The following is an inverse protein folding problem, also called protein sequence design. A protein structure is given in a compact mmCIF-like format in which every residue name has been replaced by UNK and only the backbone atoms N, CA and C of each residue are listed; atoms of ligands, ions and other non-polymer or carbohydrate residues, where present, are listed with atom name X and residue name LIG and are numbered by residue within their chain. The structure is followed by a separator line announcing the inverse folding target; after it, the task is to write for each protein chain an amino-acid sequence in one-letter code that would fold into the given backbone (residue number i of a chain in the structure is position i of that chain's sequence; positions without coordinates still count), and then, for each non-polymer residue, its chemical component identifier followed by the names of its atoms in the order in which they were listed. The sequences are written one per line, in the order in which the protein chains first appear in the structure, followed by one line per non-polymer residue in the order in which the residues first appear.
data_IF_622653173550
#
_entry.id   IF_622653173550
#
_cell.length_a   1.000
_cell.length_b   1.000
_cell.length_c   1.000
_cell.angle_alpha   90.00
_cell.angle_beta   90.00
_cell.angle_gamma   90.00
#
_symmetry.space_group_name_H-M   'P 1'
#
loop_
_entity.id
_entity.type
_entity.pdbx_description
1 polymer ?
#
# COMPACT_ATOMS: atom_id res chain seq x y z
N UNK A 1 -28.84 -38.94 -16.05
CA UNK A 1 -29.14 -37.71 -16.88
C UNK A 1 -27.87 -36.89 -16.26
N UNK A 2 -26.39 -36.82 -17.39
CA UNK A 2 -25.74 -35.92 -17.30
C UNK A 2 -26.14 -34.62 -16.83
N UNK A 3 -25.04 -33.88 -15.99
CA UNK A 3 -25.46 -32.40 -15.76
C UNK A 3 -23.61 -31.96 -16.44
N UNK A 4 -23.60 -31.86 -17.57
CA UNK A 4 -22.96 -30.83 -18.72
C UNK A 4 -22.13 -30.11 -17.68
N UNK A 5 -20.65 -30.26 -17.80
CA UNK A 5 -19.74 -28.46 -18.12
C UNK A 5 -19.61 -27.37 -17.69
N UNK A 6 -19.07 -27.27 -16.62
CA UNK A 6 -18.79 -26.19 -16.09
C UNK A 6 -17.57 -25.33 -16.95
N UNK A 7 -18.27 -24.16 -17.97
CA UNK A 7 -16.88 -23.55 -18.72
C UNK A 7 -16.56 -22.79 -17.79
N UNK A 8 -15.25 -23.16 -17.76
CA UNK A 8 -13.98 -22.54 -16.87
C UNK A 8 -14.41 -21.33 -17.94
N UNK A 9 -14.41 -19.68 -17.17
CA UNK A 9 -14.34 -18.49 -18.18
C UNK A 9 -13.31 -17.99 -17.84
N UNK A 10 -12.27 -18.69 -19.07
CA UNK A 10 -11.14 -17.72 -18.96
C UNK A 10 -10.99 -16.18 -18.74
N UNK A 11 -10.99 -15.30 -17.84
CA UNK A 11 -11.07 -14.21 -18.35
C UNK A 11 -9.75 -13.62 -19.87
N UNK A 12 -10.00 -13.44 -20.55
CA UNK A 12 -9.37 -12.48 -21.02
C UNK A 12 -8.63 -11.18 -20.71
N UNK A 13 -7.34 -11.62 -19.80
CA UNK A 13 -6.90 -9.96 -19.61
C UNK A 13 -7.13 -8.71 -20.70
N UNK A 14 -7.47 -7.75 -20.38
CA UNK A 14 -7.29 -6.44 -21.32
C UNK A 14 -6.19 -6.25 -21.91
N UNK A 15 -6.67 -5.87 -22.86
CA UNK A 15 -4.71 -5.87 -23.92
C UNK A 15 -3.96 -4.76 -22.87
N UNK A 16 -4.47 -3.11 -22.54
CA UNK A 16 -3.76 -2.48 -21.86
C UNK A 16 -3.31 -2.44 -20.85
N UNK A 17 -4.32 -3.46 -19.82
CA UNK A 17 -3.79 -4.16 -18.66
C UNK A 17 -2.56 -5.03 -19.04
N UNK A 18 -2.43 -5.88 -20.17
CA UNK A 18 -1.20 -6.38 -20.60
C UNK A 18 0.24 -5.73 -20.81
N UNK A 19 -0.06 -4.80 -21.56
CA UNK A 19 1.21 -3.87 -21.81
C UNK A 19 1.15 -3.21 -20.54
N UNK A 20 0.43 -2.49 -19.42
CA UNK A 20 0.89 -1.99 -18.40
C UNK A 20 2.19 -2.95 -17.95
N UNK A 21 1.43 -4.44 -17.09
CA UNK A 21 1.99 -5.50 -16.50
C UNK A 21 3.43 -5.73 -17.29
N UNK A 22 3.54 -5.45 -19.08
CA UNK A 22 4.90 -5.72 -19.37
C UNK A 22 5.86 -4.42 -19.41
N UNK A 23 5.47 -2.89 -19.01
CA UNK A 23 6.21 -2.05 -19.14
C UNK A 23 6.38 -1.69 -17.45
N UNK A 24 5.14 -2.20 -16.72
CA UNK A 24 5.80 -2.16 -14.89
C UNK A 24 7.05 -2.82 -15.24
N UNK A 25 7.13 -4.24 -15.43
CA UNK A 25 8.28 -5.39 -15.90
C UNK A 25 9.49 -4.50 -15.98
N UNK A 26 9.28 -4.33 -17.00
CA UNK A 26 10.71 -3.91 -17.69
C UNK A 26 10.93 -2.40 -17.15
N UNK A 27 10.04 -1.47 -15.79
CA UNK A 27 10.60 -0.63 -15.42
C UNK A 27 11.29 -1.61 -14.13
N UNK A 28 10.49 -2.03 -13.53
CA UNK A 28 11.08 -2.73 -11.96
C UNK A 28 12.25 -3.55 -12.53
N UNK A 29 12.93 -4.58 -13.55
CA UNK A 29 13.88 -5.02 -14.08
C UNK A 29 15.36 -3.93 -14.59
N UNK A 30 14.62 -2.53 -14.90
CA UNK A 30 15.48 -1.65 -15.29
C UNK A 30 15.99 -2.10 -16.45
N UNK A 31 15.26 -2.57 -17.58
CA UNK A 31 15.34 -2.24 -19.10
C UNK A 31 15.11 -1.30 -19.09
N UNK A 32 14.32 -0.31 -18.88
CA UNK A 32 13.80 1.23 -18.61
C UNK A 32 14.31 1.95 -16.99
N UNK A 33 16.02 2.56 -16.89
CA UNK A 33 16.26 2.73 -15.93
C UNK A 33 15.63 4.02 -15.33
N UNK A 34 15.66 4.55 -14.13
CA UNK A 34 14.81 5.39 -13.42
C UNK A 34 15.58 7.18 -14.24
N UNK A 35 14.88 7.66 -14.19
CA UNK A 35 15.31 8.82 -14.68
C UNK A 35 14.91 9.13 -16.46
N UNK A 36 15.28 7.68 -16.96
CA UNK A 36 15.61 7.49 -18.34
C UNK A 36 14.13 8.25 -19.43
N UNK A 37 14.74 8.34 -20.53
CA UNK A 37 13.26 8.92 -20.95
C UNK A 37 12.96 7.75 -21.93
N UNK A 38 11.65 7.24 -22.00
CA UNK A 38 11.05 6.15 -22.94
C UNK A 38 10.60 6.11 -24.15
N UNK A 39 10.74 5.26 -25.21
CA UNK A 39 10.76 5.69 -26.76
C UNK A 39 9.41 6.17 -27.02
N UNK A 40 9.53 7.17 -28.25
CA UNK A 40 8.33 7.65 -28.58
C UNK A 40 7.16 6.89 -28.29
N UNK A 41 5.71 6.96 -28.32
CA UNK A 41 4.56 6.53 -27.99
C UNK A 41 4.92 5.49 -29.50
N UNK A 42 4.90 6.20 -30.88
CA UNK A 42 4.94 5.24 -31.95
C UNK A 42 5.76 4.11 -31.81
N UNK A 43 6.74 4.19 -31.63
CA UNK A 43 7.87 3.38 -31.66
C UNK A 43 7.71 2.27 -30.59
N UNK A 44 6.91 2.59 -29.08
CA UNK A 44 6.78 1.42 -28.16
C UNK A 44 5.93 0.78 -28.34
N UNK A 45 4.29 1.70 -28.92
CA UNK A 45 3.63 0.74 -29.52
C UNK A 45 3.60 -0.09 -30.47
N UNK A 46 4.82 -0.23 -31.07
CA UNK A 46 5.52 -1.34 -32.35
C UNK A 46 6.10 -1.92 -31.82
N UNK A 47 6.67 -1.53 -30.94
CA UNK A 47 7.63 -2.73 -29.89
C UNK A 47 6.68 -3.73 -29.35
N UNK A 48 5.90 -2.94 -28.59
CA UNK A 48 5.17 -4.00 -27.81
C UNK A 48 3.67 -4.76 -29.04
N UNK A 49 3.36 -4.57 -29.85
CA UNK A 49 2.62 -5.06 -30.86
C UNK A 49 1.59 -4.64 -30.81
N UNK A 50 0.55 -3.45 -30.01
CA UNK A 50 -0.03 -3.12 -29.89
C UNK A 50 -0.39 -1.53 -30.15
N UNK A 51 -2.05 -1.28 -30.42
CA UNK A 51 -2.50 0.16 -31.09
C UNK A 51 -1.97 1.24 -30.16
N UNK A 52 -1.65 2.45 -30.48
CA UNK A 52 -0.98 3.93 -29.59
C UNK A 52 -2.35 3.94 -28.44
N UNK A 53 -3.71 3.36 -29.23
CA UNK A 53 -4.72 3.77 -28.07
C UNK A 53 -4.31 2.98 -26.66
N UNK A 54 -4.06 1.30 -26.76
CA UNK A 54 -4.04 0.48 -26.05
C UNK A 54 -2.89 0.60 -24.95
N UNK A 55 -1.96 1.20 -25.97
CA UNK A 55 -0.61 2.10 -25.20
C UNK A 55 -0.42 3.42 -24.75
N UNK A 56 -1.89 3.96 -24.92
CA UNK A 56 -2.06 5.22 -24.16
C UNK A 56 -2.55 4.98 -22.80
N UNK A 57 -3.65 3.82 -22.89
CA UNK A 57 -4.24 4.06 -21.92
C UNK A 57 -3.17 3.20 -20.40
N UNK A 58 -2.48 2.27 -21.17
CA UNK A 58 -1.50 1.67 -20.25
C UNK A 58 -0.62 2.23 -19.21
N UNK A 59 0.05 3.78 -20.46
CA UNK A 59 0.47 4.91 -19.63
C UNK A 59 -0.09 5.74 -18.84
N UNK A 60 -1.15 5.90 -18.89
CA UNK A 60 -1.93 6.69 -18.26
C UNK A 60 -2.06 5.98 -16.68
N UNK A 61 -2.31 4.40 -16.78
CA UNK A 61 -2.17 3.43 -15.59
C UNK A 61 -0.86 3.98 -14.83
N UNK A 62 0.21 3.44 -15.87
CA UNK A 62 1.61 3.66 -15.48
C UNK A 62 1.74 5.20 -14.74
N UNK A 63 1.20 6.42 -15.17
CA UNK A 63 1.04 7.98 -14.64
C UNK A 63 0.25 8.30 -13.42
N UNK A 64 -0.64 7.51 -13.34
CA UNK A 64 -1.68 7.45 -12.12
C UNK A 64 -0.70 6.42 -10.87
N UNK A 65 -0.18 5.57 -11.32
CA UNK A 65 0.90 4.78 -10.22
C UNK A 65 1.96 5.63 -10.17
N UNK A 66 2.94 6.44 -10.57
CA UNK A 66 3.89 7.70 -10.43
C UNK A 66 4.51 6.40 -10.89
N UNK A 67 4.69 6.02 -11.89
CA UNK A 67 5.82 4.95 -12.14
C UNK A 67 6.25 5.79 -13.47
N UNK A 68 5.63 6.93 -14.16
CA UNK A 68 6.11 7.57 -15.21
C UNK A 68 5.80 9.11 -14.93
N UNK A 69 6.88 9.92 -15.33
CA UNK A 69 6.05 11.67 -15.64
C UNK A 69 6.18 11.71 -16.67
N UNK A 70 4.81 12.43 -17.03
CA UNK A 70 4.91 13.66 -18.36
C UNK A 70 5.64 14.91 -18.46
N UNK A 71 6.72 14.84 -19.10
CA UNK A 71 7.83 16.16 -19.58
C UNK A 71 6.87 16.82 -21.25
N UNK A 72 6.12 17.74 -20.31
CA UNK A 72 5.27 18.72 -21.75
C UNK A 72 6.72 18.80 -22.80
N UNK A 73 6.61 18.62 -24.16
CA UNK A 73 6.93 18.79 -25.48
C UNK A 73 8.63 17.41 -25.70
N UNK A 74 8.37 16.96 -24.03
CA UNK A 74 9.96 16.29 -23.93
C UNK A 74 9.23 14.66 -23.95
N UNK A 75 7.94 14.06 -23.36
CA UNK A 75 7.28 12.52 -23.48
C UNK A 75 7.73 12.24 -22.03
N UNK A 76 7.78 10.81 -22.23
CA UNK A 76 7.55 9.98 -20.98
C UNK A 76 8.68 9.84 -20.32
N UNK A 77 9.09 9.66 -19.25
CA UNK A 77 10.07 9.31 -18.24
C UNK A 77 9.71 8.32 -17.38
N UNK A 78 10.95 7.25 -16.97
CA UNK A 78 10.52 6.92 -15.96
C UNK A 78 10.92 7.78 -14.85
N UNK A 79 10.15 7.74 -13.70
CA UNK A 79 9.90 7.76 -12.55
C UNK A 79 10.57 7.74 -11.48
N UNK A 80 11.77 8.39 -10.56
CA UNK A 80 12.19 7.87 -9.30
C UNK A 80 11.40 7.28 -8.13
N UNK A 81 11.10 6.11 -8.38
CA UNK A 81 10.00 5.79 -7.29
C UNK A 81 9.91 6.09 -5.82
N UNK A 82 11.00 6.36 -5.53
CA UNK A 82 11.44 7.31 -4.62
C UNK A 82 11.22 8.74 -3.83
N UNK A 83 10.62 8.89 -5.16
CA UNK A 83 10.05 10.41 -5.11
C UNK A 83 8.22 10.43 -5.15
N UNK A 84 7.68 9.03 -5.42
CA UNK A 84 6.25 9.51 -5.73
C UNK A 84 6.11 8.23 -4.80
N UNK A 85 4.92 9.16 -4.00
CA UNK A 85 3.73 8.40 -3.39
C UNK A 85 2.91 7.72 -4.13
N UNK A 86 2.86 6.97 -5.28
CA UNK A 86 2.01 5.94 -5.32
C UNK A 86 2.06 5.05 -4.72
N UNK A 87 0.84 4.88 -3.76
CA UNK A 87 0.39 4.41 -3.07
C UNK A 87 -0.96 3.37 -4.43
N UNK A 88 0.36 2.36 -5.32
CA UNK A 88 -0.73 1.45 -6.35
C UNK A 88 -1.21 0.46 -5.28
N UNK A 89 -2.35 0.17 -5.25
CA UNK A 89 -2.81 -0.63 -4.20
C UNK A 89 -2.41 -2.24 -4.91
N UNK A 90 -1.22 -2.16 -5.68
CA UNK A 90 -1.09 -3.51 -5.63
C UNK A 90 0.48 -3.97 -4.52
N UNK A 91 0.88 -2.48 -4.55
CA UNK A 91 2.06 -2.96 -3.41
C UNK A 91 1.31 -2.68 -2.02
N UNK A 92 1.38 -3.28 -1.08
CA UNK A 92 0.34 -2.77 -0.02
C UNK A 92 1.59 -2.01 1.17
N UNK A 93 1.87 -0.80 0.59
CA UNK A 93 2.88 0.34 1.34
C UNK A 93 2.00 0.49 2.63
N UNK A 94 2.93 1.16 3.92
CA UNK A 94 1.94 2.04 4.45
C UNK A 94 1.46 3.17 3.74
N UNK A 95 0.14 3.06 4.45
CA UNK A 95 -0.46 4.09 3.64
C UNK A 95 -0.02 6.07 4.10
N UNK A 96 0.64 5.55 5.20
CA UNK A 96 0.92 6.99 5.98
C UNK A 96 2.33 7.81 5.44
N UNK A 97 3.34 7.01 4.10
CA UNK A 97 4.41 6.82 3.49
C UNK A 97 3.58 7.72 2.69
N UNK A 98 2.54 7.17 1.84
CA UNK A 98 1.61 7.61 0.85
C UNK A 98 1.23 9.23 1.17
N UNK A 99 0.65 9.08 2.39
CA UNK A 99 -0.01 10.12 2.79
C UNK A 99 0.56 11.65 2.81
N UNK A 100 1.28 11.57 3.64
CA UNK A 100 2.32 12.32 4.18
C UNK A 100 3.93 12.69 3.32
N UNK A 101 3.98 12.27 2.04
CA UNK A 101 4.98 12.58 1.20
C UNK A 101 6.31 12.35 1.93
N UNK A 102 7.28 13.29 1.94
CA UNK A 102 8.54 13.75 2.76
C UNK A 102 8.57 14.27 3.86
N UNK A 103 6.81 15.09 4.18
CA UNK A 103 6.80 15.93 4.97
C UNK A 103 6.96 15.66 6.16
N UNK A 104 7.37 14.59 6.82
CA UNK A 104 8.21 14.04 8.24
C UNK A 104 9.40 13.94 8.24
N UNK A 105 10.31 14.46 9.03
CA UNK A 105 11.51 14.30 9.78
C UNK A 105 12.17 13.36 10.63
N UNK A 106 11.05 13.05 11.59
CA UNK A 106 11.08 12.27 12.42
C UNK A 106 9.80 11.38 13.37
N UNK A 107 9.88 10.33 13.61
CA UNK A 107 8.90 9.72 13.85
C UNK A 107 9.60 9.39 15.35
N UNK A 108 7.89 9.15 16.39
CA UNK A 108 8.41 8.52 17.97
C UNK A 108 7.09 7.71 17.89
N UNK A 109 7.33 6.65 18.95
CA UNK A 109 6.26 5.52 19.08
C UNK A 109 6.60 5.14 20.77
N UNK A 110 5.30 4.52 20.62
CA UNK A 110 4.62 3.66 21.94
C UNK A 110 4.33 2.30 22.13
N UNK A 111 5.05 1.61 22.42
CA UNK A 111 4.20 0.17 22.39
C UNK A 111 3.71 -0.32 23.74
N UNK A 112 2.35 -0.54 24.27
CA UNK A 112 2.25 -1.46 25.40
C UNK A 112 1.46 -2.26 25.18
N UNK A 113 1.29 -3.30 26.19
CA UNK A 113 0.75 -4.23 26.36
C UNK A 113 -0.69 -4.19 27.22
N UNK A 114 -1.83 -4.28 26.59
CA UNK A 114 -3.03 -3.45 27.52
C UNK A 114 -3.92 -4.51 27.15
N UNK A 115 -5.23 -4.40 28.27
CA UNK A 115 -6.24 -5.18 28.33
C UNK A 115 -7.05 -4.75 27.50
N UNK A 116 -7.80 -5.62 26.54
CA UNK A 116 -8.22 -5.14 25.80
C UNK A 116 -9.73 -4.71 25.82
N UNK A 117 -10.46 -3.61 25.04
CA UNK A 117 -11.56 -2.93 25.27
C UNK A 117 -12.53 -3.34 24.62
N UNK A 118 -13.56 -3.08 24.71
CA UNK A 118 -15.02 -3.89 23.75
C UNK A 118 -14.13 -3.12 22.01
N UNK A 119 -13.96 -1.64 21.71
CA UNK A 119 -13.63 -1.45 20.55
C UNK A 119 -12.57 -1.89 20.03
N UNK A 120 -11.63 -2.28 20.82
CA UNK A 120 -10.23 -3.32 19.44
C UNK A 120 -10.73 -4.22 19.94
N UNK A 121 -11.95 -5.53 20.54
CA UNK A 121 -12.07 -6.63 20.68
C UNK A 121 -13.04 -6.18 19.06
N UNK A 122 -13.76 -5.30 18.68
CA UNK A 122 -14.25 -5.38 17.27
C UNK A 122 -13.59 -5.00 15.95
N UNK A 123 -12.24 -4.58 16.20
CA UNK A 123 -11.64 -3.52 15.75
C UNK A 123 -10.87 -5.17 14.87
N UNK A 124 -10.36 -5.59 15.64
CA UNK A 124 -9.98 -7.43 15.49
C UNK A 124 -10.73 -8.51 14.93
N UNK A 125 -12.00 -8.11 15.31
CA UNK A 125 -13.02 -8.92 15.11
C UNK A 125 -12.70 -10.40 16.38
N UNK A 126 -12.24 -10.20 17.18
CA UNK A 126 -11.57 -11.07 17.84
C UNK A 126 -11.76 -10.99 19.51
N UNK A 127 -11.93 -11.86 20.04
CA UNK A 127 -12.81 -12.01 21.57
C UNK A 127 -10.91 -12.27 22.01
N UNK A 128 -10.31 -11.18 22.26
CA UNK A 128 -8.76 -11.58 23.17
C UNK A 128 -8.66 -10.65 24.56
N UNK A 129 -8.52 -11.02 25.53
CA UNK A 129 -8.60 -10.48 26.98
C UNK A 129 -7.18 -9.33 26.97
N UNK A 130 -6.17 -9.33 25.97
CA UNK A 130 -4.95 -8.30 25.82
C UNK A 130 -4.84 -8.59 24.50
N UNK A 131 -4.36 -7.41 24.39
CA UNK A 131 -3.70 -6.64 22.83
C UNK A 131 -2.66 -6.13 23.06
N UNK A 132 -1.40 -5.97 21.62
CA UNK A 132 -0.04 -5.18 21.72
C UNK A 132 -1.37 -3.78 20.83
N UNK A 133 -1.00 -2.62 21.75
CA UNK A 133 -0.84 -1.34 21.12
C UNK A 133 0.05 -0.75 20.92
N UNK A 134 0.12 -0.14 19.43
CA UNK A 134 1.67 0.72 18.92
C UNK A 134 0.85 2.21 18.39
N UNK A 135 1.10 3.10 19.01
CA UNK A 135 1.64 4.35 18.78
C UNK A 135 2.25 4.97 18.20
N UNK A 136 2.30 5.46 17.15
CA UNK A 136 3.31 6.12 16.22
C UNK A 136 3.14 7.53 15.96
N UNK A 137 3.49 8.69 16.02
CA UNK A 137 3.62 9.84 15.77
C UNK A 137 4.78 10.48 14.79
N UNK A 138 4.00 11.38 13.83
CA UNK A 138 5.20 11.61 12.79
C UNK A 138 5.21 13.61 12.95
N UNK A 139 6.22 13.89 12.99
CA UNK A 139 6.90 15.29 13.39
C UNK A 139 7.23 15.95 12.10
N UNK A 140 7.21 17.25 11.82
CA UNK A 140 7.96 17.53 10.72
C UNK A 140 8.84 18.93 11.70
N UNK A 141 9.67 19.40 12.11
CA UNK A 141 10.21 20.00 12.93
C UNK A 141 9.73 19.97 14.46
N UNK A 142 8.77 20.74 15.21
CA UNK A 142 7.99 20.37 16.10
C UNK A 142 6.57 20.69 16.11
N UNK A 143 6.44 20.20 14.87
CA UNK A 143 4.63 20.20 14.53
C UNK A 143 4.40 18.58 14.47
N UNK A 144 3.30 18.08 15.03
CA UNK A 144 3.04 17.32 15.24
C UNK A 144 1.85 17.00 13.50
N UNK A 145 2.13 16.11 12.45
CA UNK A 145 2.41 15.93 11.50
C UNK A 145 0.86 14.81 10.92
N UNK A 146 1.05 13.71 12.04
CA UNK A 146 0.56 12.61 11.54
C UNK A 146 0.24 11.39 12.72
N UNK A 147 -0.50 10.57 12.98
CA UNK A 147 -0.48 9.84 14.26
C UNK A 147 -1.05 8.33 13.39
N UNK A 148 -0.40 7.20 13.79
CA UNK A 148 -0.82 6.11 13.93
C UNK A 148 -1.46 5.02 15.13
N UNK A 149 -2.01 4.56 15.33
CA UNK A 149 -2.99 4.02 16.65
C UNK A 149 -3.00 2.19 15.77
N UNK A 150 -2.00 1.49 16.21
CA UNK A 150 -2.21 -0.07 15.23
C UNK A 150 -2.79 -0.66 16.47
N UNK A 151 -3.35 -2.01 16.70
CA UNK A 151 -3.60 -2.68 16.89
C UNK A 151 -3.26 -4.26 16.75
N UNK A 152 -2.72 -5.01 17.36
CA UNK A 152 -2.07 -6.36 16.65
C UNK A 152 -2.98 -7.32 18.03
N UNK A 153 -3.43 -9.13 18.02
CA UNK A 153 -3.53 -9.96 18.68
C UNK A 153 -2.32 -10.18 18.82
N UNK A 154 -1.94 -10.96 20.31
CA UNK A 154 -1.22 -12.05 20.98
C UNK A 154 -1.04 -12.96 19.92
N UNK A 155 -1.97 -13.67 19.02
CA UNK A 155 -1.70 -14.48 17.31
C UNK A 155 -0.71 -13.98 16.96
N UNK A 156 -1.08 -12.97 16.23
CA UNK A 156 -0.19 -12.10 15.87
C UNK A 156 1.50 -12.46 16.26
N UNK A 157 1.60 -11.56 17.39
CA UNK A 157 2.72 -11.64 18.13
C UNK A 157 3.73 -12.65 17.88
N UNK A 158 2.59 -14.21 18.21
CA UNK A 158 3.57 -15.43 18.29
C UNK A 158 3.84 -15.97 16.94
N UNK A 159 2.95 -15.60 15.83
CA UNK A 159 2.80 -16.52 14.70
C UNK A 159 4.13 -15.58 13.98
N UNK A 160 4.60 -14.20 14.26
CA UNK A 160 5.71 -13.40 13.16
C UNK A 160 6.61 -13.68 14.51
N UNK A 161 6.96 -14.24 15.70
CA UNK A 161 7.76 -14.40 16.51
C UNK A 161 8.31 -13.52 17.04
N UNK A 162 7.43 -12.35 17.44
CA UNK A 162 7.73 -10.91 17.02
C UNK A 162 8.50 -10.52 18.69
N UNK A 163 9.47 -9.98 19.21
CA UNK A 163 10.07 -10.25 20.27
C UNK A 163 9.70 -8.15 20.81
N UNK A 164 8.57 -8.80 21.71
CA UNK A 164 8.30 -7.16 22.54
C UNK A 164 9.19 -6.25 23.17
N UNK A 165 10.01 -6.72 23.73
CA UNK A 165 10.98 -6.17 23.85
C UNK A 165 12.50 -5.39 23.34
N UNK A 166 11.97 -5.43 22.05
CA UNK A 166 12.56 -4.81 20.52
C UNK A 166 11.60 -4.21 20.17
N UNK A 167 10.88 -3.21 20.64
CA UNK A 167 10.19 -2.57 20.21
C UNK A 167 10.34 -1.71 19.00
N UNK A 168 11.90 -1.37 18.66
CA UNK A 168 11.87 -0.84 17.11
C UNK A 168 12.01 -1.93 16.04
N UNK A 169 12.12 -2.70 16.18
CA UNK A 169 11.89 -4.71 15.18
C UNK A 169 10.06 -4.27 15.27
N UNK A 170 9.10 -4.51 16.33
CA UNK A 170 7.81 -4.52 16.52
C UNK A 170 7.15 -3.13 15.38
N UNK A 171 7.98 -2.13 15.56
CA UNK A 171 7.48 -0.54 15.22
C UNK A 171 7.67 -1.18 13.47
N UNK A 172 8.74 -1.55 13.13
CA UNK A 172 9.32 -1.41 11.69
C UNK A 172 8.64 -2.75 11.68
N UNK A 173 8.28 -3.93 11.96
CA UNK A 173 6.92 -4.54 11.79
C UNK A 173 5.77 -4.64 11.01
N UNK A 174 5.31 -3.10 11.64
CA UNK A 174 4.08 -2.80 11.46
C UNK A 174 4.26 -1.77 10.74
N UNK A 175 4.73 -1.20 10.45
CA UNK A 175 4.89 -0.37 9.18
C UNK A 175 5.53 -0.67 8.22
N UNK A 176 6.06 -1.72 7.66
CA UNK A 176 6.83 -2.46 6.76
C UNK A 176 6.31 -4.36 6.25
N UNK A 177 6.62 -5.00 7.66
CA UNK A 177 6.97 -6.17 7.00
C UNK A 177 5.20 -6.57 7.06
N UNK A 178 4.44 -6.27 7.59
CA UNK A 178 2.90 -6.39 7.51
C UNK A 178 2.68 -6.80 6.78
N UNK A 179 3.08 -5.50 5.72
CA UNK A 179 2.16 -5.37 4.46
C UNK A 179 2.81 -6.55 3.58
N UNK A 180 3.74 -6.99 3.33
CA UNK A 180 4.24 -8.06 2.57
C UNK A 180 3.91 -9.20 3.04
N UNK A 181 3.22 -9.48 4.16
CA UNK A 181 2.78 -10.83 4.64
C UNK A 181 1.09 -10.83 4.52
N UNK A 182 0.70 -9.70 4.91
CA UNK A 182 -0.37 -9.93 4.79
C UNK A 182 -1.24 -10.27 3.60
N UNK A 183 -2.33 -11.30 3.41
CA UNK A 183 -2.72 -11.91 1.76
C UNK A 183 -3.68 -10.95 1.15
N UNK A 184 -4.54 -10.16 2.68
CA UNK A 184 -5.38 -8.99 2.17
C UNK A 184 -5.37 -7.56 3.22
N UNK A 185 -5.58 -7.01 2.37
CA UNK A 185 -5.86 -5.35 3.20
C UNK A 185 -7.42 -4.99 2.80
N UNK A 186 -7.85 -4.38 3.71
CA UNK A 186 -9.03 -3.35 3.42
C UNK A 186 -8.78 -2.18 4.17
N UNK A 187 -9.21 -1.21 3.36
CA UNK A 187 -9.03 0.39 3.60
C UNK A 187 -10.20 1.15 3.63
N UNK A 188 -10.75 1.56 4.58
CA UNK A 188 -11.45 2.60 4.95
C UNK A 188 -11.37 3.58 5.35
N UNK A 189 -12.12 4.56 4.66
CA UNK A 189 -11.97 6.18 4.75
C UNK A 189 -12.83 6.83 5.15
N UNK A 190 -13.27 7.45 6.80
CA UNK A 190 -14.16 7.88 7.35
C UNK A 190 -13.88 9.46 7.69
N UNK A 191 -14.33 10.28 7.78
CA UNK A 191 -14.71 11.62 8.13
C UNK A 191 -14.58 11.87 10.31
N UNK A 192 -13.33 12.05 11.03
CA UNK A 192 -13.86 12.26 12.51
C UNK A 192 -14.54 13.69 12.66
N UNK A 193 -15.06 13.71 13.81
CA UNK A 193 -15.75 14.77 14.26
C UNK A 193 -15.56 15.95 14.35
N UNK A 194 -14.04 16.01 14.45
CA UNK A 194 -12.95 17.21 14.00
C UNK A 194 -13.04 17.81 12.61
N UNK A 195 -13.03 17.35 11.57
CA UNK A 195 -13.25 16.95 10.22
C UNK A 195 -11.82 16.76 9.59
N UNK A 196 -11.09 15.99 10.24
CA UNK A 196 -9.96 15.20 9.76
C UNK A 196 -10.38 13.55 8.85
N UNK A 197 -9.70 13.17 8.46
CA UNK A 197 -9.98 11.86 7.63
C UNK A 197 -9.06 11.20 8.35
N UNK A 198 -9.78 10.10 8.59
CA UNK A 198 -9.50 8.63 9.67
C UNK A 198 -9.28 7.47 8.41
N UNK A 199 -8.10 7.15 8.81
CA UNK A 199 -7.80 6.22 7.63
C UNK A 199 -7.38 4.62 8.12
N UNK A 200 -8.40 3.73 8.84
CA UNK A 200 -8.49 2.29 9.01
C UNK A 200 -8.07 1.29 7.77
N UNK A 201 -6.93 0.60 8.34
CA UNK A 201 -6.64 -0.25 7.41
C UNK A 201 -6.86 -1.51 8.27
N UNK A 202 -6.93 -2.46 7.77
CA UNK A 202 -7.45 -4.27 8.23
C UNK A 202 -6.47 -4.69 7.62
N UNK A 203 -5.58 -5.54 7.77
CA UNK A 203 -4.76 -6.35 7.84
C UNK A 203 -4.92 -8.55 7.86
N UNK A 204 -5.65 -8.72 6.49
CA UNK A 204 -5.42 -10.01 7.05
C UNK A 204 -4.83 -11.34 6.44
N UNK A 205 -4.93 -12.20 6.77
CA UNK A 205 -3.98 -13.85 6.49
C UNK A 205 -5.52 -14.62 6.76
N UNK A 206 -6.00 -15.18 5.43
CA UNK A 206 -7.31 -15.78 5.65
C UNK A 206 -8.78 -15.05 5.78
N UNK A 207 -9.11 -15.79 6.86
CA UNK A 207 -10.07 -15.15 7.37
C UNK A 207 -9.66 -14.57 9.02
N UNK A 208 -8.45 -14.30 9.14
CA UNK A 208 -7.92 -13.88 10.49
C UNK A 208 -7.56 -12.40 10.32
N UNK A 209 -7.67 -11.63 11.43
CA UNK A 209 -7.43 -10.32 11.64
C UNK A 209 -5.70 -10.35 12.10
N UNK A 210 -4.75 -10.36 11.29
CA UNK A 210 -3.56 -10.18 11.94
C UNK A 210 -2.98 -8.68 12.47
N UNK A 211 -3.78 -7.66 11.81
CA UNK A 211 -3.62 -5.96 12.54
C UNK A 211 -4.34 -5.20 12.24
N UNK A 212 -4.55 -4.14 13.21
CA UNK A 212 -5.46 -2.85 12.56
C UNK A 212 -4.72 -1.45 12.33
N UNK A 213 -5.05 -0.78 11.92
CA UNK A 213 -4.31 0.81 12.31
C UNK A 213 -5.09 1.05 11.21
N UNK A 214 -5.33 2.62 12.63
CA UNK A 214 -5.81 4.04 12.22
C UNK A 214 -4.86 4.75 12.28
N UNK A 215 -4.90 5.81 11.54
CA UNK A 215 -4.10 7.15 10.56
C UNK A 215 -4.75 8.11 10.73
N UNK A 216 -4.79 9.02 11.78
CA UNK A 216 -4.82 10.34 11.21
C UNK A 216 -4.26 11.48 11.28
N UNK A 217 -4.38 12.49 9.97
CA UNK A 217 -3.37 13.39 9.34
C UNK A 217 -4.22 14.34 9.09
N UNK A 218 -3.63 15.44 8.91
CA UNK A 218 -4.06 16.82 8.94
C UNK A 218 -3.89 17.05 7.38
N UNK A 219 -5.02 17.39 6.86
CA UNK A 219 -4.91 17.81 5.21
C UNK A 219 -3.86 18.92 4.82
#
# INVERSE_FOLDING_TARGET
MELQGKKEVTHKKLAHVQVYEALYKMVEDGTFPVGSRLPAEPKLAKMLGVSRMTLRQALDLLHDDGKLRKVRGAGNFVADGNKIVSSSLEKLTHPMAGCMGEEFDRTTFELKIEPSNDYEKELLNLDTPVIVAIHIWYWKGTELTGYTFGVMSPHTVTKYQLDLNKKEEVVRFAQTEIYEKAERSQLRIHPNSAGNSILTEYMKEGEQMTMVQEKIYDE
#
